data_IF_847399749610
#
_entry.id   IF_847399749610
#
_cell.length_a   1.000
_cell.length_b   1.000
_cell.length_c   1.000
_cell.angle_alpha   90.00
_cell.angle_beta   90.00
_cell.angle_gamma   90.00
#
_symmetry.space_group_name_H-M   'P 1'
#
loop_
_entity.id
_entity.type
_entity.pdbx_description
1 polymer ?
#
# COMPACT_ATOMS: atom_id res chain seq x y z
N UNK A 1 -11.52 17.57 2.12
CA UNK A 1 -10.77 15.63 2.02
C UNK A 1 -9.68 15.70 1.76
N UNK A 2 -9.33 15.51 0.75
CA UNK A 2 -7.62 15.47 0.17
C UNK A 2 -6.13 16.66 1.01
N UNK A 3 -6.86 17.76 0.64
CA UNK A 3 -6.05 18.94 1.10
C UNK A 3 -5.92 19.28 2.58
N UNK A 4 -7.01 18.89 3.46
CA UNK A 4 -7.01 18.74 4.48
C UNK A 4 -6.43 17.60 5.60
N UNK A 5 -5.48 17.17 5.21
CA UNK A 5 -4.58 16.13 5.90
C UNK A 5 -3.61 16.53 6.32
N UNK A 6 -3.28 16.59 7.43
CA UNK A 6 -2.03 17.74 7.96
C UNK A 6 -0.92 16.66 8.37
N UNK A 7 -0.30 15.65 7.84
CA UNK A 7 0.61 15.23 7.74
C UNK A 7 0.64 14.10 6.65
N UNK A 8 1.62 14.19 6.33
CA UNK A 8 2.92 13.35 5.01
C UNK A 8 1.93 12.14 5.12
N UNK A 9 2.09 10.65 6.27
CA UNK A 9 1.86 9.60 6.37
C UNK A 9 0.13 9.63 6.18
N UNK A 10 -0.30 10.59 6.95
CA UNK A 10 -1.82 10.23 6.65
C UNK A 10 -2.55 10.75 4.96
N UNK A 11 -1.63 11.43 4.47
CA UNK A 11 -1.93 11.77 2.64
C UNK A 11 -1.58 10.01 2.21
N UNK A 12 -0.08 9.65 2.58
CA UNK A 12 -0.05 8.52 1.64
C UNK A 12 -1.09 7.44 1.83
N UNK A 13 -1.18 6.90 3.09
CA UNK A 13 -2.50 6.67 3.73
C UNK A 13 -4.09 6.56 3.39
N UNK A 14 -3.68 7.56 3.23
CA UNK A 14 -5.35 7.65 2.44
C UNK A 14 -5.49 7.72 0.81
N UNK A 15 -4.18 8.02 0.17
CA UNK A 15 -3.94 7.57 -1.49
C UNK A 15 -3.44 5.83 -1.35
N UNK A 16 -3.76 5.27 -0.56
CA UNK A 16 -3.64 4.02 -0.26
C UNK A 16 -5.03 2.91 -0.65
N UNK A 17 -5.46 3.94 0.85
CA UNK A 17 -7.29 3.55 0.56
C UNK A 17 -7.94 3.88 0.06
N UNK A 18 -7.67 5.05 -0.82
CA UNK A 18 -8.59 5.31 -2.19
C UNK A 18 -8.03 4.01 -3.35
N UNK A 19 -7.19 3.50 -3.28
CA UNK A 19 -6.57 3.08 -4.51
C UNK A 19 -7.49 1.40 -4.17
N UNK A 20 -6.85 1.25 -2.70
CA UNK A 20 -7.19 -0.55 -2.70
C UNK A 20 -8.98 -0.59 -2.36
N UNK A 21 -9.63 0.70 -1.77
CA UNK A 21 -11.42 0.83 -2.17
C UNK A 21 -11.63 0.76 -3.73
N UNK A 22 -10.40 0.58 -4.44
CA UNK A 22 -11.15 0.79 -6.35
C UNK A 22 -11.56 2.30 -6.37
N UNK A 23 -11.48 3.00 -5.48
CA UNK A 23 -12.48 4.36 -5.87
C UNK A 23 -10.96 5.86 -6.26
N UNK A 24 -9.84 5.20 -6.34
CA UNK A 24 -8.56 5.90 -6.44
C UNK A 24 -9.14 7.06 -7.68
N UNK A 25 -10.25 6.37 -8.83
CA UNK A 25 -9.83 6.77 -10.36
C UNK A 25 -10.82 8.35 -10.23
N UNK A 26 -11.96 8.17 -9.00
CA UNK A 26 -12.43 9.83 -8.99
C UNK A 26 -11.83 10.54 -8.54
N UNK A 27 -10.39 10.47 -8.07
CA UNK A 27 -9.10 11.32 -7.50
C UNK A 27 -7.75 11.62 -8.01
N UNK A 28 -7.82 10.99 -9.26
CA UNK A 28 -6.25 10.91 -10.09
C UNK A 28 -6.17 12.69 -9.75
N UNK A 29 -6.31 13.57 -10.07
CA UNK A 29 -5.67 14.74 -10.34
C UNK A 29 -4.97 15.04 -8.47
N UNK A 30 -6.19 14.85 -7.27
CA UNK A 30 -5.64 14.86 -6.24
C UNK A 30 -4.49 13.70 -5.91
N UNK A 31 -4.63 12.91 -6.36
CA UNK A 31 -3.57 11.81 -6.10
C UNK A 31 -2.05 12.22 -6.88
N UNK A 32 -2.40 12.74 -7.93
CA UNK A 32 -0.96 12.97 -8.88
C UNK A 32 -0.78 14.08 -8.30
N UNK A 33 -0.88 15.07 -7.79
CA UNK A 33 -0.63 16.16 -7.17
C UNK A 33 0.54 16.35 -5.76
N UNK A 34 -0.46 15.37 -4.65
CA UNK A 34 0.11 14.64 -3.31
C UNK A 34 1.56 14.19 -3.70
N UNK A 35 1.52 13.29 -5.03
CA UNK A 35 2.48 12.16 -5.33
C UNK A 35 3.32 13.49 -5.87
N UNK A 36 3.17 13.76 -6.30
CA UNK A 36 4.41 14.95 -7.35
C UNK A 36 4.82 15.76 -5.87
N UNK A 37 4.29 16.47 -5.15
CA UNK A 37 4.75 17.19 -3.83
C UNK A 37 5.45 16.33 -3.13
N UNK A 38 5.32 14.97 -2.80
CA UNK A 38 5.70 13.70 -2.00
C UNK A 38 7.38 13.96 -3.01
N UNK A 39 7.03 13.74 -4.15
CA UNK A 39 8.42 13.23 -4.77
C UNK A 39 9.54 14.75 -4.95
N UNK A 40 9.01 16.13 -5.34
CA UNK A 40 9.81 17.01 -5.03
C UNK A 40 10.69 17.10 -3.53
N UNK A 41 9.85 16.68 -2.59
CA UNK A 41 10.31 16.55 -1.63
C UNK A 41 11.60 15.68 -1.42
N UNK A 42 11.33 14.43 -1.90
CA UNK A 42 12.44 13.66 -1.48
C UNK A 42 13.32 13.86 -2.06
N UNK A 43 13.30 14.37 -3.51
CA UNK A 43 14.25 14.70 -4.73
C UNK A 43 15.39 15.96 -3.81
N UNK A 44 14.42 16.91 -3.18
CA UNK A 44 15.17 17.91 -2.70
C UNK A 44 15.78 17.50 -1.38
N UNK A 45 15.48 16.86 -0.70
CA UNK A 45 16.17 16.27 0.80
C UNK A 45 17.38 15.19 0.11
N UNK A 46 17.51 14.54 -0.78
CA UNK A 46 18.69 13.70 -1.13
C UNK A 46 19.74 14.77 -1.22
N UNK A 47 19.90 16.25 -1.09
CA UNK A 47 21.48 16.73 -0.77
C UNK A 47 22.05 16.94 0.07
N UNK A 48 21.16 16.88 1.46
CA UNK A 48 21.39 16.80 2.81
C UNK A 48 21.56 15.95 3.71
N UNK A 49 21.63 15.02 3.26
CA UNK A 49 21.63 13.43 4.07
C UNK A 49 22.50 13.00 4.88
N UNK A 50 22.34 13.77 6.18
CA UNK A 50 23.33 12.66 7.24
C UNK A 50 22.42 11.70 7.25
N UNK A 51 23.00 10.16 7.14
CA UNK A 51 21.91 9.23 6.89
C UNK A 51 21.72 8.66 8.52
N UNK A 52 20.82 9.49 9.12
CA UNK A 52 20.75 8.87 10.95
C UNK A 52 19.23 8.50 10.43
N UNK A 53 18.78 6.71 11.35
CA UNK A 53 17.38 6.31 11.53
C UNK A 53 16.64 7.01 11.63
N UNK A 54 15.88 8.26 10.91
CA UNK A 54 14.69 8.89 11.23
C UNK A 54 13.67 8.62 10.51
N UNK A 55 13.62 7.61 9.77
CA UNK A 55 12.46 7.83 8.82
C UNK A 55 12.17 6.44 9.14
N UNK A 56 10.45 6.67 9.59
CA UNK A 56 10.02 5.22 9.34
C UNK A 56 9.72 4.04 8.65
N UNK A 57 10.20 3.07 8.75
CA UNK A 57 10.46 1.73 8.08
C UNK A 57 8.68 1.74 6.88
N UNK A 58 7.89 1.72 7.62
CA UNK A 58 6.51 1.68 7.41
C UNK A 58 5.93 3.41 6.17
N UNK A 59 6.29 4.09 7.05
CA UNK A 59 6.23 5.23 5.66
C UNK A 59 7.07 5.68 4.67
N UNK A 60 8.09 4.77 4.81
CA UNK A 60 8.87 4.78 3.61
C UNK A 60 8.72 3.75 2.58
N UNK A 61 8.31 2.32 3.20
CA UNK A 61 7.66 1.77 2.57
C UNK A 61 7.08 1.68 1.53
N UNK A 62 5.61 2.77 2.36
CA UNK A 62 4.46 3.59 1.60
C UNK A 62 4.78 4.27 0.53
N UNK A 63 5.66 5.37 0.77
CA UNK A 63 6.06 6.19 -0.19
C UNK A 63 6.40 5.75 -1.42
N UNK A 64 7.66 4.66 -0.98
CA UNK A 64 8.13 4.00 -2.21
C UNK A 64 7.33 3.44 -3.21
N UNK A 65 6.52 2.99 -2.39
CA UNK A 65 5.31 1.57 -3.22
C UNK A 65 4.34 2.64 -4.49
N UNK A 66 3.79 3.72 -3.62
CA UNK A 66 2.84 4.61 -3.93
C UNK A 66 3.83 5.50 -5.67
N UNK A 67 4.69 6.03 -4.75
CA UNK A 67 5.35 6.92 -6.07
C UNK A 67 5.78 5.83 -7.14
N UNK A 68 6.70 4.54 -7.07
CA UNK A 68 6.79 3.96 -8.17
C UNK A 68 4.94 3.29 -9.28
N UNK A 69 4.16 3.11 -8.65
CA UNK A 69 2.90 2.42 -8.72
C UNK A 69 2.27 3.99 -9.53
N UNK A 70 2.63 5.34 -9.11
CA UNK A 70 2.64 6.18 -10.34
C UNK A 70 3.60 6.60 -11.24
N UNK A 71 4.45 5.96 -11.42
CA UNK A 71 5.62 6.25 -12.31
C UNK A 71 6.79 7.01 -11.95
N UNK A 72 6.74 7.22 -11.00
CA UNK A 72 7.68 8.13 -10.16
C UNK A 72 9.40 7.63 -10.28
N UNK A 73 10.24 7.72 -10.61
CA UNK A 73 11.77 7.31 -10.08
C UNK A 73 12.09 7.28 -8.74
N UNK A 74 12.38 6.46 -8.13
CA UNK A 74 12.95 6.49 -6.78
C UNK A 74 13.75 4.62 -6.57
N UNK A 75 14.72 4.91 -5.94
CA UNK A 75 16.31 3.95 -6.20
C UNK A 75 15.95 2.88 -4.76
N UNK A 76 15.85 1.93 -4.70
CA UNK A 76 15.96 1.64 -3.59
C UNK A 76 16.87 1.57 -2.34
N UNK A 77 17.66 2.68 -2.60
CA UNK A 77 18.58 3.03 -1.89
C UNK A 77 17.84 3.54 -0.54
N UNK A 78 16.65 4.42 -0.84
CA UNK A 78 16.06 4.62 0.42
C UNK A 78 15.57 3.45 1.55
N UNK A 79 15.92 2.58 1.23
CA UNK A 79 15.76 0.83 2.48
C UNK A 79 17.01 1.06 3.11
N UNK A 80 18.47 2.07 2.47
CA UNK A 80 19.48 1.77 2.84
C UNK A 80 19.92 1.27 4.67
N UNK A 81 19.48 1.93 5.13
CA UNK A 81 19.58 1.70 6.59
C UNK A 81 18.76 0.32 7.15
N UNK A 82 17.90 -0.12 6.02
CA UNK A 82 16.93 -1.26 6.67
C UNK A 82 17.50 -2.33 6.13
N UNK A 83 18.34 -2.35 5.19
CA UNK A 83 18.83 -4.19 4.65
C UNK A 83 19.93 -4.12 6.20
N UNK A 84 19.44 -6.29 5.83
CA UNK A 84 20.71 -6.73 7.02
C UNK A 84 19.64 -6.55 7.96
N UNK A 85 20.42 -6.97 9.41
CA UNK A 85 19.76 -6.71 11.14
C UNK A 85 18.71 -5.59 11.32
N UNK A 86 18.59 -4.66 10.57
CA UNK A 86 18.09 -3.15 10.80
C UNK A 86 16.16 -3.57 11.08
N UNK A 87 16.33 -4.80 10.03
CA UNK A 87 14.67 -5.66 10.12
C UNK A 87 14.16 -6.03 10.99
N UNK A 88 14.84 -6.79 12.15
CA UNK A 88 14.00 -7.99 12.90
C UNK A 88 13.83 -7.10 14.00
N UNK A 89 13.77 -5.87 14.72
CA UNK A 89 12.89 -5.00 15.26
C UNK A 89 11.59 -4.06 14.82
N UNK A 90 11.74 -4.51 13.56
CA UNK A 90 11.03 -3.61 12.69
C UNK A 90 8.86 -4.17 12.97
N UNK A 91 8.20 -3.40 13.05
CA UNK A 91 6.78 -4.04 13.41
C UNK A 91 6.38 -4.79 11.96
N UNK A 92 5.04 -5.42 12.30
CA UNK A 92 4.78 -6.67 10.93
C UNK A 92 3.78 -5.42 10.45
N UNK A 93 3.42 -4.06 10.42
CA UNK A 93 2.96 -3.27 9.90
C UNK A 93 3.90 -2.43 8.65
N UNK A 94 5.01 -2.37 9.19
CA UNK A 94 6.15 -2.37 8.17
C UNK A 94 7.04 -3.07 7.39
N UNK A 95 6.95 -4.47 7.72
CA UNK A 95 7.43 -5.56 7.25
C UNK A 95 6.44 -6.06 5.98
N UNK A 96 5.35 -5.59 6.38
CA UNK A 96 4.35 -6.22 5.14
C UNK A 96 4.30 -4.83 4.47
N UNK A 97 4.68 -4.08 4.23
CA UNK A 97 4.74 -2.53 3.11
C UNK A 97 5.77 -2.82 2.83
N UNK A 98 6.96 -2.81 3.69
CA UNK A 98 8.48 -3.29 2.20
C UNK A 98 8.30 -4.45 1.98
N UNK A 99 7.49 -5.77 2.59
CA UNK A 99 7.24 -6.89 1.23
C UNK A 99 6.44 -6.32 -0.10
N UNK A 100 5.12 -5.37 0.35
CA UNK A 100 4.34 -5.04 -0.83
C UNK A 100 4.94 -3.99 -2.12
N UNK A 101 5.86 -3.38 -1.47
CA UNK A 101 7.16 -2.12 -1.85
C UNK A 101 7.97 -3.36 -2.55
N UNK A 102 8.69 -4.28 -2.50
CA UNK A 102 9.58 -5.20 -2.81
C UNK A 102 9.08 -5.50 -4.24
N UNK A 103 8.54 -6.39 -4.38
CA UNK A 103 7.52 -6.62 -5.52
C UNK A 103 7.56 -5.67 -6.69
N UNK A 104 7.32 -4.05 -6.37
CA UNK A 104 7.77 -2.97 -7.43
C UNK A 104 9.18 -2.90 -8.00
N UNK A 105 9.79 -3.63 -7.49
CA UNK A 105 11.20 -3.99 -8.34
C UNK A 105 11.87 -4.21 -9.26
N UNK A 106 12.78 -3.24 -9.99
CA UNK A 106 13.32 -3.27 -11.23
C UNK A 106 14.13 -4.51 -11.82
N UNK A 107 14.86 -4.29 -12.54
CA UNK A 107 16.12 -5.50 -12.70
C UNK A 107 17.31 -5.13 -11.96
N UNK A 108 17.27 -3.87 -11.59
CA UNK A 108 18.65 -3.23 -10.96
C UNK A 108 18.25 -3.33 -9.31
N UNK A 109 17.15 -3.24 -8.57
CA UNK A 109 17.11 -3.63 -7.56
C UNK A 109 17.21 -4.65 -6.66
N UNK A 110 18.41 -5.01 -7.09
CA UNK A 110 19.10 -6.15 -6.29
C UNK A 110 19.08 -6.49 -5.06
N UNK A 111 19.29 -5.63 -4.19
CA UNK A 111 19.02 -6.00 -2.70
C UNK A 111 17.43 -5.74 -2.62
N UNK A 112 17.03 -4.91 -2.74
CA UNK A 112 14.84 -4.67 -2.28
C UNK A 112 14.92 -6.35 -3.62
N UNK A 113 15.28 -6.88 -4.22
CA UNK A 113 14.83 -7.86 -4.18
C UNK A 113 15.04 -9.90 -3.21
N UNK A 114 16.28 -8.90 -2.45
CA UNK A 114 16.63 -9.98 -1.53
C UNK A 114 16.00 -9.61 -0.35
N UNK A 115 15.10 -8.88 -0.16
CA UNK A 115 14.05 -8.70 1.26
C UNK A 115 13.09 -9.53 0.91
N UNK A 116 12.64 -9.53 -0.25
CA UNK A 116 11.39 -10.26 -0.42
C UNK A 116 11.65 -11.73 0.32
N UNK A 117 12.57 -12.26 0.70
CA UNK A 117 13.05 -13.72 0.91
C UNK A 117 12.60 -13.80 2.62
N UNK A 118 12.83 -12.39 3.24
CA UNK A 118 13.24 -12.14 4.79
C UNK A 118 11.76 -11.76 5.22
N UNK A 119 11.11 -10.46 4.42
CA UNK A 119 9.79 -10.29 4.54
C UNK A 119 8.99 -11.52 4.87
N UNK A 120 9.20 -12.21 3.38
CA UNK A 120 8.19 -13.59 3.47
C UNK A 120 8.34 -14.48 4.45
N UNK A 121 9.68 -14.85 4.93
CA UNK A 121 9.88 -15.39 6.30
C UNK A 121 9.37 -14.91 7.62
N UNK A 122 9.51 -13.69 7.73
CA UNK A 122 8.92 -13.10 8.88
C UNK A 122 7.31 -13.16 9.15
N UNK A 123 6.77 -12.59 8.04
CA UNK A 123 5.03 -12.77 7.24
C UNK A 123 4.62 -14.61 7.50
N UNK A 124 5.02 -14.86 7.20
CA UNK A 124 5.01 -16.14 7.60
C UNK A 124 4.77 -16.60 8.92
N UNK A 125 5.77 -16.33 10.07
CA UNK A 125 6.13 -16.91 11.18
C UNK A 125 4.70 -16.15 12.19
N UNK A 126 4.49 -14.76 11.66
CA UNK A 126 3.64 -13.86 12.07
C UNK A 126 2.20 -14.50 12.29
N UNK A 127 1.89 -14.99 10.86
CA UNK A 127 0.97 -15.71 10.88
C UNK A 127 0.53 -16.96 11.69
N UNK A 128 1.93 -17.89 11.60
CA UNK A 128 1.82 -19.18 12.48
C UNK A 128 1.80 -18.78 14.17
N UNK A 129 2.11 -17.28 14.43
CA UNK A 129 1.92 -16.93 16.00
C UNK A 129 0.38 -17.40 16.55
N UNK A 130 -0.39 -17.93 17.55
CA UNK A 130 -1.36 -17.45 18.43
C UNK A 130 -1.70 -16.14 18.62
N UNK A 131 -3.35 -15.95 18.17
CA UNK A 131 -3.50 -15.02 18.35
C UNK A 131 -3.91 -14.08 19.54
N UNK A 132 -3.81 -12.85 19.23
CA UNK A 132 -4.51 -11.43 20.02
C UNK A 132 -5.32 -10.80 19.05
N UNK A 133 -6.78 -10.70 19.96
CA UNK A 133 -7.91 -10.14 18.52
C UNK A 133 -7.49 -8.96 17.93
N UNK A 134 -6.64 -8.09 19.02
CA UNK A 134 -6.42 -6.87 18.74
C UNK A 134 -5.33 -6.81 16.95
N UNK A 135 -4.80 -7.92 16.79
CA UNK A 135 -4.30 -8.52 15.44
C UNK A 135 -4.98 -8.63 14.19
N UNK A 136 -5.99 -8.86 14.39
CA UNK A 136 -7.03 -9.58 13.00
C UNK A 136 -6.98 -8.72 11.99
N UNK A 137 -6.81 -7.65 11.38
CA UNK A 137 -6.62 -6.49 10.37
C UNK A 137 -5.55 -6.65 9.98
N UNK A 138 -4.19 -6.57 10.89
CA UNK A 138 -2.84 -6.93 10.07
C UNK A 138 -2.84 -8.28 9.73
N UNK A 139 -3.10 -9.35 10.41
CA UNK A 139 -3.12 -10.83 9.99
C UNK A 139 -3.87 -11.02 8.73
N UNK A 140 -5.31 -10.48 8.66
CA UNK A 140 -5.85 -10.33 6.81
C UNK A 140 -5.11 -10.05 6.30
N UNK A 141 -4.55 -8.93 6.41
CA UNK A 141 -4.00 -7.84 5.29
C UNK A 141 -2.51 -8.91 4.90
N UNK A 142 -1.80 -9.75 5.91
CA UNK A 142 -0.91 -10.20 5.58
C UNK A 142 -1.25 -11.54 5.06
N UNK A 143 -1.92 -12.24 5.76
CA UNK A 143 -2.61 -13.85 4.76
C UNK A 143 -2.70 -13.21 3.28
N UNK A 144 -3.47 -12.21 3.36
CA UNK A 144 -3.91 -11.86 1.62
C UNK A 144 -2.66 -11.52 0.41
N UNK A 145 -1.68 -10.99 1.36
CA UNK A 145 -0.17 -10.23 0.90
C UNK A 145 0.79 -11.45 0.51
N UNK A 146 0.36 -12.52 1.25
CA UNK A 146 1.09 -13.57 1.00
C UNK A 146 0.69 -14.73 -0.13
N UNK A 147 -0.76 -14.80 -0.11
CA UNK A 147 -1.38 -15.22 -1.53
C UNK A 147 -0.89 -14.91 -2.89
N UNK A 148 -0.79 -13.30 -2.56
CA UNK A 148 -0.42 -12.37 -4.11
C UNK A 148 -0.08 -11.26 -3.57
N UNK A 149 0.94 -10.55 -3.64
CA UNK A 149 1.34 -9.34 -3.43
C UNK A 149 0.34 -8.04 -4.16
N UNK A 150 -0.18 -6.73 -3.44
CA UNK A 150 -1.77 -6.15 -4.39
C UNK A 150 -1.25 -5.41 -5.48
N UNK A 151 -0.11 -5.24 -5.78
CA UNK A 151 0.03 -4.95 -7.55
C UNK A 151 0.33 -6.17 -8.54
N UNK A 152 0.01 -6.90 -8.36
CA UNK A 152 -0.83 -8.23 -8.43
C UNK A 152 -2.16 -8.88 -9.15
N UNK A 153 -2.76 -8.19 -8.12
CA UNK A 153 -3.85 -8.60 -7.95
C UNK A 153 -5.10 -7.42 -9.07
N UNK A 154 -5.77 -8.40 -9.74
CA UNK A 154 -6.84 -7.34 -10.46
C UNK A 154 -7.57 -6.52 -9.14
N UNK A 155 -7.50 -5.30 -9.80
CA UNK A 155 -7.94 -4.66 -8.42
C UNK A 155 -9.49 -4.49 -8.42
N UNK A 156 -10.30 -4.95 -9.16
CA UNK A 156 -11.78 -4.92 -9.19
C UNK A 156 -11.82 -5.69 -8.11
N UNK A 157 -11.43 -7.12 -7.79
CA UNK A 157 -11.60 -8.21 -6.97
C UNK A 157 -10.83 -7.80 -5.64
N UNK A 158 -10.05 -7.35 -6.08
CA UNK A 158 -9.26 -6.94 -4.55
C UNK A 158 -9.79 -5.34 -3.59
N UNK A 159 -10.85 -4.74 -4.62
CA UNK A 159 -11.45 -3.95 -3.89
C UNK A 159 -12.48 -4.50 -2.91
N UNK A 160 -13.15 -5.21 -3.80
CA UNK A 160 -14.65 -6.08 -3.14
C UNK A 160 -14.19 -7.25 -2.02
N UNK A 161 -13.17 -7.72 -1.90
CA UNK A 161 -12.30 -7.52 -0.76
C UNK A 161 -12.27 -7.19 0.44
N UNK A 162 -11.59 -5.64 -0.05
CA UNK A 162 -10.63 -4.80 0.74
C UNK A 162 -11.78 -3.80 1.44
N UNK A 163 -13.16 -4.00 0.44
CA UNK A 163 -13.96 -3.09 1.13
C UNK A 163 -14.73 -3.71 2.54
N UNK A 164 -14.85 -4.94 2.72
CA UNK A 164 -14.83 -5.70 3.73
C UNK A 164 -13.89 -5.93 5.17
N UNK A 165 -12.84 -6.04 4.64
CA UNK A 165 -12.04 -5.84 5.76
C UNK A 165 -11.94 -4.36 5.91
N UNK A 166 -11.76 -3.36 5.06
CA UNK A 166 -11.50 -1.95 5.48
C UNK A 166 -12.87 -1.33 6.98
N UNK A 167 -13.93 -2.07 6.62
CA UNK A 167 -15.13 -1.50 7.09
C UNK A 167 -15.27 -2.52 8.53
N UNK A 168 -14.47 -3.29 9.07
CA UNK A 168 -13.84 -3.66 10.02
C UNK A 168 -13.05 -3.00 10.78
N UNK A 169 -12.27 -2.09 10.53
CA UNK A 169 -11.60 -1.37 11.68
C UNK A 169 -12.05 -0.30 12.53
N UNK A 170 -11.24 -0.08 13.52
CA UNK A 170 -12.11 0.98 14.32
C UNK A 170 -11.50 1.88 13.63
N UNK A 171 -10.11 2.74 12.54
CA UNK A 171 -10.14 3.81 12.54
C UNK A 171 -10.86 4.42 10.61
N UNK A 172 -12.18 3.42 10.74
CA UNK A 172 -12.63 3.27 9.01
C UNK A 172 -13.05 4.52 9.09
N UNK A 173 -12.99 5.34 7.82
CA UNK A 173 -13.47 6.73 7.49
C UNK A 173 -15.01 6.43 6.84
N UNK A 174 -16.10 6.53 7.56
CA UNK A 174 -17.60 5.83 7.23
C UNK A 174 -17.92 6.58 5.65
N UNK A 175 -17.32 7.11 5.19
CA UNK A 175 -18.00 8.15 4.26
C UNK A 175 -17.31 7.31 2.99
N UNK A 176 -16.25 7.34 2.93
CA UNK A 176 -14.87 6.34 1.94
C UNK A 176 -15.93 5.36 1.59
N UNK A 177 -16.55 4.40 3.26
CA UNK A 177 -16.69 2.93 2.92
C UNK A 177 -18.12 3.04 2.16
N UNK A 178 -18.69 4.14 2.90
CA UNK A 178 -20.12 4.42 1.88
C UNK A 178 -20.12 4.47 0.03
N UNK A 179 -19.15 5.24 0.34
CA UNK A 179 -18.76 5.92 -1.42
C UNK A 179 -18.17 4.64 -1.68
N UNK A 180 -16.89 3.75 -1.15
CA UNK A 180 -16.52 2.27 -2.04
C UNK A 180 -17.62 1.29 -2.53
N UNK A 181 -18.81 1.35 -1.52
CA UNK A 181 -19.74 0.45 -1.74
C UNK A 181 -20.68 0.74 -2.57
N UNK A 182 -21.03 1.98 -3.04
CA UNK A 182 -21.87 2.52 -3.98
C UNK A 182 -21.08 2.46 -5.36
N UNK A 183 -19.76 2.96 -5.54
CA UNK A 183 -19.06 2.80 -6.52
C UNK A 183 -19.29 1.39 -6.92
N UNK A 184 -18.71 0.45 -6.01
CA UNK A 184 -18.39 -0.73 -6.41
C UNK A 184 -19.34 -1.48 -6.99
N UNK A 185 -21.14 -1.35 -6.46
CA UNK A 185 -22.40 -1.70 -6.87
C UNK A 185 -22.70 -0.93 -8.07
N UNK A 186 -21.95 0.66 -7.95
CA UNK A 186 -22.62 1.20 -9.29
C UNK A 186 -22.21 0.27 -11.28
N UNK A 187 -20.70 0.00 -10.93
CA UNK A 187 -19.72 -0.61 -11.77
C UNK A 187 -20.22 -2.20 -12.49
N UNK A 188 -20.61 -2.56 -10.66
CA UNK A 188 -21.18 -3.73 -11.34
C UNK A 188 -22.49 -4.25 -12.22
N UNK A 189 -23.48 -3.37 -11.94
CA UNK A 189 -24.54 -3.22 -12.63
C UNK A 189 -23.89 -3.08 -14.23
N UNK A 190 -23.38 -1.92 -14.43
CA UNK A 190 -22.74 -1.76 -15.75
C UNK A 190 -22.09 -3.29 -16.15
N UNK A 191 -20.91 -3.69 -15.90
CA UNK A 191 -20.81 -4.93 -16.47
C UNK A 191 -21.76 -6.11 -16.52
N UNK A 192 -22.33 -6.41 -15.77
CA UNK A 192 -23.47 -7.02 -15.89
C UNK A 192 -24.61 -6.75 -17.00
N UNK A 193 -24.75 -5.67 -17.59
CA UNK A 193 -25.72 -5.30 -19.23
C UNK A 193 -24.43 -5.67 -19.79
N UNK A 194 -23.32 -5.12 -20.02
CA UNK A 194 -22.15 -5.66 -20.79
C UNK A 194 -22.03 -6.97 -21.20
N UNK A 195 -22.08 -7.97 -19.79
CA UNK A 195 -22.07 -9.42 -19.78
C UNK A 195 -23.23 -9.67 -20.38
N UNK A 196 -24.69 -8.93 -20.49
CA UNK A 196 -26.10 -9.56 -21.56
C UNK A 196 -25.99 -9.49 -22.52
N UNK A 197 -25.30 -7.90 -23.05
CA UNK A 197 -25.58 -7.87 -24.53
C UNK A 197 -24.01 -8.70 -25.18
N UNK A 198 -23.01 -8.97 -24.34
CA UNK A 198 -21.91 -9.85 -25.14
C UNK A 198 -22.45 -11.40 -25.23
N UNK A 199 -23.83 -12.07 -23.97
CA UNK A 199 -23.96 -13.44 -24.40
C UNK A 199 -24.98 -13.40 -25.30
N UNK A 200 -25.68 -12.11 -25.94
CA UNK A 200 -26.95 -12.02 -26.95
C UNK A 200 -25.77 -12.30 -28.71
#
# INVERSE_FOLDING_TARGET
MLDETEGLLEQLELVDNLQRLGISYHFEREIKKILTNVHVRHVGHRKRVDRKRSEDLYATALKFRLLRQHGFNIAQDVFGCFFGDGLDDEDIKSVLSLYEASYLSTRFDTKLKKTIYYTTTRLKKFVEMKNNETTSYVRKMVIRALEMPYHRRVRRLEARWYIDVYGETHDTNPNLLELAKLDFNFVQVIHQDELKSLSR
#
